data_IF_694408265856
#
_entry.id   IF_694408265856
#
_cell.length_a   1.000
_cell.length_b   1.000
_cell.length_c   1.000
_cell.angle_alpha   90.00
_cell.angle_beta   90.00
_cell.angle_gamma   90.00
#
_symmetry.space_group_name_H-M   'P 1'
#
loop_
_entity.id
_entity.type
_entity.pdbx_description
1 polymer ?
#
# COMPACT_ATOMS: atom_id res chain seq x y z
N UNK A 1 -0.12 -1.31 -9.41
CA UNK A 1 -1.41 -1.15 -9.15
C UNK A 1 -2.18 -0.64 -7.88
N UNK A 2 -1.81 -0.92 -7.22
CA UNK A 2 -2.62 -0.14 -5.89
C UNK A 2 -2.47 1.23 -5.76
N UNK A 3 -1.35 1.59 -5.47
CA UNK A 3 -0.50 2.87 -5.56
C UNK A 3 -0.76 3.37 -6.42
N UNK A 4 -1.05 3.40 -7.58
CA UNK A 4 -0.99 4.22 -8.56
C UNK A 4 -2.56 4.21 -8.33
N UNK A 5 -3.32 3.63 -8.42
CA UNK A 5 -5.01 3.43 -7.73
C UNK A 5 -5.27 5.07 -7.11
N UNK A 6 -4.78 4.51 -5.45
CA UNK A 6 -4.75 5.41 -4.55
C UNK A 6 -4.30 7.10 -4.89
N UNK A 7 -3.38 6.95 -5.18
CA UNK A 7 -2.82 8.25 -5.99
C UNK A 7 -3.89 8.83 -6.54
N UNK A 8 -3.99 8.27 -8.29
CA UNK A 8 -5.30 8.67 -8.98
C UNK A 8 -6.59 9.28 -8.00
N UNK A 9 -6.81 8.30 -7.00
CA UNK A 9 -8.08 8.82 -6.25
C UNK A 9 -7.83 10.06 -5.32
N UNK A 10 -6.72 10.21 -4.82
CA UNK A 10 -6.11 11.30 -4.15
C UNK A 10 -6.29 12.74 -4.84
N UNK A 11 -6.19 12.73 -5.94
CA UNK A 11 -5.99 13.55 -7.00
C UNK A 11 -7.43 14.17 -7.54
N UNK A 12 -7.59 13.12 -8.11
CA UNK A 12 -9.32 13.25 -8.18
C UNK A 12 -10.27 13.67 -6.87
N UNK A 13 -9.72 13.97 -5.53
CA UNK A 13 -10.36 14.37 -4.68
C UNK A 13 -10.17 15.72 -4.36
N UNK A 14 -8.93 16.52 -5.32
CA UNK A 14 -8.12 17.58 -4.68
C UNK A 14 -6.86 18.04 -4.54
N UNK A 15 -6.48 16.56 -3.89
CA UNK A 15 -4.89 16.78 -3.59
C UNK A 15 -3.80 16.99 -4.48
N UNK A 16 -3.13 18.12 -4.33
CA UNK A 16 -2.06 18.08 -5.12
C UNK A 16 -0.86 17.21 -5.82
N UNK A 17 -1.03 16.84 -7.01
CA UNK A 17 0.25 15.96 -6.88
C UNK A 17 1.53 16.03 -6.95
N UNK A 18 1.93 17.06 -6.50
CA UNK A 18 3.20 17.50 -5.55
C UNK A 18 3.83 17.19 -4.76
N UNK A 19 2.24 16.65 -3.61
CA UNK A 19 2.36 16.46 -2.11
C UNK A 19 2.21 14.99 -1.92
N UNK A 20 2.43 13.87 -3.71
CA UNK A 20 2.23 12.99 -3.68
C UNK A 20 3.26 12.03 -3.60
N UNK A 21 3.77 11.15 -3.21
CA UNK A 21 4.65 10.76 -3.36
C UNK A 21 4.00 8.76 -3.44
N UNK A 22 4.11 7.89 -3.18
CA UNK A 22 4.06 6.55 -3.41
C UNK A 22 5.23 4.95 -4.02
N UNK A 23 5.30 4.31 -3.59
CA UNK A 23 6.12 3.17 -3.57
C UNK A 23 5.36 2.20 -3.38
N UNK A 24 4.85 0.77 -4.28
CA UNK A 24 4.51 -0.54 -4.22
C UNK A 24 5.98 -1.73 -3.87
N UNK A 25 5.75 -2.32 -2.78
CA UNK A 25 6.37 -2.93 -2.15
C UNK A 25 6.60 -4.54 -2.29
N UNK A 26 5.26 -4.50 -3.12
CA UNK A 26 4.69 -6.32 -3.09
C UNK A 26 4.80 -7.14 -1.61
N UNK A 27 5.53 -7.93 -1.91
CA UNK A 27 6.01 -8.99 -1.55
C UNK A 27 7.20 -8.62 -0.31
N UNK A 28 8.05 -7.83 -0.86
CA UNK A 28 9.01 -7.27 0.09
C UNK A 28 9.31 -6.58 1.35
N UNK A 29 8.23 -6.31 1.94
CA UNK A 29 7.66 -5.67 3.16
C UNK A 29 6.21 -6.44 3.77
N UNK A 30 6.50 -7.44 3.72
CA UNK A 30 5.47 -8.37 5.12
C UNK A 30 5.20 -7.99 5.79
N UNK A 31 4.24 -8.06 6.76
CA UNK A 31 4.46 -7.77 8.51
C UNK A 31 4.38 -9.38 8.83
N UNK A 32 4.38 -10.32 8.11
CA UNK A 32 4.23 -11.47 8.65
C UNK A 32 4.68 -12.66 7.64
N UNK A 33 4.68 -13.74 8.17
CA UNK A 33 5.71 -14.44 7.18
C UNK A 33 4.54 -15.54 5.82
N UNK A 34 3.37 -14.94 5.42
CA UNK A 34 2.76 -15.09 4.89
C UNK A 34 2.53 -14.69 3.31
N UNK A 35 4.13 -15.10 2.68
CA UNK A 35 3.78 -14.51 1.73
C UNK A 35 2.86 -15.70 0.40
N UNK A 36 3.23 -15.52 -1.15
CA UNK A 36 2.72 -16.49 -1.95
C UNK A 36 3.16 -17.78 -1.61
N UNK A 37 2.77 -18.18 -1.65
CA UNK A 37 2.87 -20.23 -1.67
C UNK A 37 2.80 -20.33 -0.09
N UNK A 38 2.84 -19.73 1.00
CA UNK A 38 2.94 -19.84 2.28
C UNK A 38 1.35 -20.54 2.86
N UNK A 39 1.27 -21.56 3.55
CA UNK A 39 0.04 -21.78 3.98
C UNK A 39 -0.26 -21.13 5.04
N UNK A 40 -1.30 -20.23 4.78
CA UNK A 40 -1.79 -19.08 5.80
C UNK A 40 -3.14 -19.03 5.65
N UNK A 41 -4.09 -18.26 6.96
CA UNK A 41 -5.36 -18.35 6.31
C UNK A 41 -5.56 -17.12 5.44
N UNK A 42 -7.01 -16.96 5.11
CA UNK A 42 -7.19 -15.79 4.85
C UNK A 42 -7.39 -14.45 5.39
N UNK A 43 -7.05 -14.49 6.80
CA UNK A 43 -6.85 -13.27 7.77
C UNK A 43 -5.63 -12.59 7.92
N UNK A 44 -4.59 -13.99 7.77
CA UNK A 44 -3.44 -13.67 7.50
C UNK A 44 -2.65 -13.15 6.39
N UNK A 45 -2.83 -13.55 5.14
CA UNK A 45 -2.71 -12.38 4.06
C UNK A 45 -3.69 -11.24 4.18
N UNK A 46 -4.66 -11.47 4.86
CA UNK A 46 -5.53 -9.82 4.62
C UNK A 46 -4.37 -9.09 5.32
N UNK A 47 -4.01 -9.01 6.35
CA UNK A 47 -2.96 -8.24 6.55
C UNK A 47 -1.81 -7.51 6.06
N UNK A 48 -1.33 -8.43 5.20
CA UNK A 48 -0.13 -8.05 4.27
C UNK A 48 -0.89 -6.69 3.02
N UNK A 49 -2.10 -7.22 2.70
CA UNK A 49 -3.04 -6.42 1.70
C UNK A 49 -3.09 -5.38 2.28
N UNK A 50 -2.21 -4.30 2.38
CA UNK A 50 -2.40 -2.84 3.27
C UNK A 50 -1.91 -1.87 2.43
N UNK A 51 -2.33 -0.75 2.31
CA UNK A 51 -1.54 0.44 2.15
C UNK A 51 -1.25 1.33 3.64
N UNK A 52 0.16 1.94 3.44
CA UNK A 52 0.23 2.62 4.59
C UNK A 52 0.57 4.44 3.99
N UNK A 53 -0.14 4.86 4.75
CA UNK A 53 0.05 6.39 4.64
C UNK A 53 0.93 7.00 5.66
N UNK A 54 1.89 8.29 5.72
CA UNK A 54 2.99 8.66 6.22
C UNK A 54 2.77 9.79 5.49
N UNK A 55 2.52 10.80 6.56
CA UNK A 55 2.69 12.25 6.74
C UNK A 55 3.78 12.88 6.76
N UNK A 56 4.06 13.40 6.26
CA UNK A 56 5.83 14.15 6.16
C UNK A 56 5.90 15.68 6.56
N UNK A 57 6.02 16.47 7.09
CA UNK A 57 6.30 17.42 7.53
C UNK A 57 7.32 18.43 6.11
N UNK A 58 7.49 19.23 6.11
CA UNK A 58 7.42 20.19 4.52
C UNK A 58 8.81 20.33 4.94
#
# INVERSE_FOLDING_TARGET
RRVKSTIKWMIEQGIDPSRLTGRGYGESQLLNKCSNGVPCTAAEHQLNRRSEFIILEM
#
